data_IF_026881226110
#
_entry.id   IF_026881226110
#
_cell.length_a   1.000
_cell.length_b   1.000
_cell.length_c   1.000
_cell.angle_alpha   90.00
_cell.angle_beta   90.00
_cell.angle_gamma   90.00
#
_symmetry.space_group_name_H-M   'P 1'
#
loop_
_entity.id
_entity.type
_entity.pdbx_description
1 polymer ?
#
# COMPACT_ATOMS: atom_id res chain seq x y z
N UNK A 1 -12.48 25.51 -15.09
CA UNK A 1 -11.42 25.60 -13.61
C UNK A 1 -10.29 26.22 -14.57
N UNK A 2 -9.48 26.72 -13.82
CA UNK A 2 -8.27 27.14 -13.51
C UNK A 2 -6.69 26.05 -12.74
N UNK A 3 -5.61 26.94 -13.42
CA UNK A 3 -4.52 25.61 -12.58
C UNK A 3 -5.13 25.49 -10.97
N UNK A 4 -5.52 26.57 -10.74
CA UNK A 4 -5.49 26.81 -9.09
C UNK A 4 -6.02 25.67 -8.42
N UNK A 5 -7.43 25.76 -8.96
CA UNK A 5 -8.50 24.85 -8.81
C UNK A 5 -8.03 23.11 -8.62
N UNK A 6 -7.32 23.17 -10.06
CA UNK A 6 -7.00 21.54 -10.19
C UNK A 6 -5.76 21.09 -9.12
N UNK A 7 -5.01 22.45 -8.60
CA UNK A 7 -4.25 22.15 -7.38
C UNK A 7 -4.69 21.82 -6.36
N UNK A 8 -5.59 22.30 -5.92
CA UNK A 8 -7.04 22.15 -4.66
C UNK A 8 -7.16 21.18 -4.49
N UNK A 9 -7.73 20.35 -5.75
CA UNK A 9 -8.60 19.10 -6.04
C UNK A 9 -7.47 18.16 -5.32
N UNK A 10 -5.97 18.30 -6.04
CA UNK A 10 -5.10 17.44 -6.01
C UNK A 10 -4.89 17.75 -4.68
N UNK A 11 -4.62 18.58 -4.23
CA UNK A 11 -4.19 18.53 -2.30
C UNK A 11 -5.82 17.97 -1.47
N UNK A 12 -6.85 18.05 -1.50
CA UNK A 12 -7.79 17.39 -1.04
C UNK A 12 -7.38 15.76 -1.33
N UNK A 13 -7.44 15.45 -2.19
CA UNK A 13 -7.53 13.70 -3.17
C UNK A 13 -6.05 13.20 -2.14
N UNK A 14 -4.76 14.01 -1.95
CA UNK A 14 -3.25 13.71 -1.63
C UNK A 14 -4.01 13.47 0.14
N UNK A 15 -4.48 14.71 0.61
CA UNK A 15 -5.07 14.11 2.01
C UNK A 15 -5.49 13.23 2.90
N UNK A 16 -6.65 12.22 1.49
CA UNK A 16 -6.95 10.93 1.67
C UNK A 16 -6.30 9.80 1.35
N UNK A 17 -5.33 9.99 0.28
CA UNK A 17 -4.29 9.59 0.07
C UNK A 17 -2.83 9.02 1.32
N UNK A 18 -2.95 9.75 2.27
CA UNK A 18 -2.51 9.76 3.51
C UNK A 18 -2.48 9.01 4.29
N UNK A 19 -4.55 9.10 4.57
CA UNK A 19 -5.05 9.17 5.64
C UNK A 19 -5.23 7.48 5.60
N UNK A 20 -5.90 6.96 4.36
CA UNK A 20 -5.50 5.47 3.97
C UNK A 20 -4.02 4.59 4.02
N UNK A 21 -3.53 5.23 3.25
CA UNK A 21 -2.02 4.86 3.74
C UNK A 21 -1.62 4.47 4.69
N UNK A 22 -1.62 5.64 5.79
CA UNK A 22 -1.31 5.49 7.08
C UNK A 22 -2.31 4.11 8.41
N UNK A 23 -3.62 4.02 7.72
CA UNK A 23 -4.42 3.32 8.13
C UNK A 23 -4.03 1.82 7.79
N UNK A 24 -3.87 1.70 6.45
CA UNK A 24 -2.79 0.23 5.39
C UNK A 24 -1.84 -0.12 6.40
N UNK A 25 -0.94 1.05 6.49
CA UNK A 25 0.66 0.91 7.68
C UNK A 25 0.16 0.21 8.31
N UNK A 26 -0.87 0.57 9.31
CA UNK A 26 -1.10 0.14 10.94
C UNK A 26 -1.39 -1.17 10.71
N UNK A 27 -2.61 -1.92 9.97
CA UNK A 27 -2.55 -3.06 9.66
C UNK A 27 -1.36 -3.91 9.23
N UNK A 28 -0.83 -3.28 8.48
CA UNK A 28 0.34 -3.93 8.22
C UNK A 28 1.08 -4.50 9.63
N UNK A 29 1.37 -3.38 10.35
CA UNK A 29 2.11 -3.89 11.40
C UNK A 29 1.52 -4.78 12.71
N UNK A 30 -0.21 -4.63 12.60
CA UNK A 30 -1.01 -5.63 13.25
C UNK A 30 -0.72 -7.28 12.27
N UNK A 31 -0.52 -7.33 11.16
CA UNK A 31 -0.58 -8.25 10.33
C UNK A 31 1.13 -8.97 11.37
N UNK A 32 2.44 -8.00 11.31
CA UNK A 32 3.29 -8.57 11.43
C UNK A 32 3.36 -9.07 12.94
N UNK A 33 2.63 -8.87 14.04
CA UNK A 33 2.51 -9.16 14.93
C UNK A 33 1.76 -10.78 15.19
N UNK A 34 0.82 -10.92 14.57
CA UNK A 34 0.63 -12.52 14.04
C UNK A 34 1.12 -13.02 13.29
N UNK A 35 1.85 -12.61 12.25
CA UNK A 35 2.87 -13.48 11.75
C UNK A 35 4.21 -13.95 12.79
N UNK A 36 4.45 -12.63 13.79
CA UNK A 36 5.69 -13.61 14.77
C UNK A 36 4.90 -14.61 15.39
N UNK A 37 3.83 -14.54 15.97
CA UNK A 37 3.24 -15.35 16.57
C UNK A 37 3.19 -16.75 15.81
N UNK A 38 2.57 -17.11 14.78
CA UNK A 38 2.78 -18.21 13.51
C UNK A 38 3.95 -18.34 13.56
N UNK A 39 5.16 -17.63 13.46
CA UNK A 39 6.12 -18.12 12.65
C UNK A 39 6.02 -17.41 10.78
N UNK A 40 5.34 -17.28 10.56
CA UNK A 40 5.16 -16.91 9.25
C UNK A 40 6.19 -15.96 8.60
N UNK A 41 6.73 -15.53 7.11
CA UNK A 41 7.86 -14.63 6.75
C UNK A 41 6.91 -13.37 6.85
N UNK A 42 7.62 -12.16 6.51
CA UNK A 42 7.34 -11.06 6.37
C UNK A 42 6.96 -11.31 4.93
N UNK A 43 8.12 -11.70 4.38
CA UNK A 43 7.54 -11.51 2.53
C UNK A 43 6.85 -12.83 1.94
N UNK A 44 5.72 -12.81 1.95
CA UNK A 44 4.82 -13.81 1.30
C UNK A 44 4.41 -13.45 -0.21
N UNK A 45 5.15 -14.39 -1.03
CA UNK A 45 5.40 -13.71 -2.32
C UNK A 45 4.16 -14.69 -3.05
N UNK A 46 3.13 -15.69 -2.70
CA UNK A 46 2.01 -15.73 -3.54
C UNK A 46 1.00 -14.66 -2.63
N UNK A 47 1.13 -14.40 -1.84
CA UNK A 47 0.03 -12.87 -1.55
C UNK A 47 0.43 -12.11 -1.61
N UNK A 48 1.45 -11.62 -2.15
CA UNK A 48 1.70 -10.27 -3.07
C UNK A 48 1.71 -10.14 -4.20
N UNK A 49 1.99 -11.20 -5.37
CA UNK A 49 1.46 -11.72 -6.69
C UNK A 49 -0.20 -11.66 -6.58
N UNK A 50 -1.09 -12.04 -5.44
CA UNK A 50 -2.44 -11.80 -6.02
C UNK A 50 -2.96 -10.76 -5.13
N UNK A 51 -2.47 -9.86 -4.17
CA UNK A 51 -2.48 -8.40 -4.31
C UNK A 51 -2.45 -7.55 -5.80
N UNK A 52 -1.52 -7.81 -6.13
CA UNK A 52 -1.22 -7.39 -7.67
C UNK A 52 -1.58 -8.01 -8.68
N UNK A 53 -2.11 -8.89 -9.05
CA UNK A 53 -3.53 -8.89 -9.80
C UNK A 53 -4.51 -8.34 -9.57
N UNK A 54 -5.14 -8.26 -8.44
CA UNK A 54 -6.45 -7.81 -7.78
C UNK A 54 -6.34 -6.23 -8.21
N UNK A 55 -5.41 -5.19 -8.00
CA UNK A 55 -4.64 -4.10 -8.49
C UNK A 55 -5.14 -3.67 -9.46
N UNK A 56 -4.32 -4.74 -10.55
CA UNK A 56 -4.52 -4.88 -12.07
C UNK A 56 -6.19 -4.70 -12.44
N UNK A 57 -6.64 -5.52 -11.67
CA UNK A 57 -8.03 -5.64 -12.17
C UNK A 57 -9.20 -4.58 -11.64
N UNK A 58 -8.59 -4.07 -10.51
CA UNK A 58 -9.70 -2.85 -10.07
C UNK A 58 -9.36 -1.82 -10.62
N UNK A 59 -8.09 -1.20 -11.35
CA UNK A 59 -7.76 0.02 -11.91
C UNK A 59 -8.51 -0.36 -13.71
N UNK A 60 -8.81 0.97 -14.10
CA UNK A 60 -9.03 1.49 -15.29
C UNK A 60 -7.63 0.95 -16.34
N UNK A 61 -8.23 -0.11 -17.68
CA UNK A 61 -6.90 -0.20 -18.30
C UNK A 61 -5.81 0.82 -18.54
N UNK A 62 -5.74 1.94 -19.33
CA UNK A 62 -4.97 2.66 -18.96
C UNK A 62 -4.28 3.15 -17.66
N UNK A 63 -5.03 3.21 -16.39
CA UNK A 63 -4.27 3.24 -15.55
C UNK A 63 -3.84 2.10 -14.59
N UNK A 64 -3.56 0.71 -15.06
CA UNK A 64 -3.32 -0.42 -14.30
C UNK A 64 -2.02 -0.46 -14.25
N UNK A 65 -0.85 0.23 -15.16
CA UNK A 65 0.41 0.32 -14.73
C UNK A 65 0.90 0.76 -13.55
N UNK A 66 -0.03 2.08 -13.92
CA UNK A 66 0.63 2.63 -12.90
C UNK A 66 0.04 3.01 -11.47
N UNK A 67 -1.52 2.13 -11.30
CA UNK A 67 -1.64 1.30 -10.30
C UNK A 67 -0.54 0.23 -9.90
N UNK A 68 0.07 -0.36 -10.31
CA UNK A 68 0.89 -1.39 -10.08
C UNK A 68 1.93 -1.08 -9.34
N UNK A 69 2.46 -0.02 -10.44
CA UNK A 69 3.62 0.67 -9.80
C UNK A 69 4.03 1.00 -8.57
N UNK A 70 2.44 2.12 -8.09
CA UNK A 70 2.06 2.64 -6.61
C UNK A 70 2.17 1.15 -6.07
N UNK A 71 1.45 0.46 -6.19
CA UNK A 71 1.40 -0.97 -5.16
C UNK A 71 2.59 -1.82 -4.53
N UNK A 72 3.65 -2.36 -5.85
CA UNK A 72 4.44 -2.47 -5.49
C UNK A 72 5.77 -1.38 -4.55
N UNK A 73 5.29 -0.26 -4.59
CA UNK A 73 6.48 0.48 -3.34
C UNK A 73 5.37 0.29 -2.17
N UNK A 74 3.98 0.53 -2.10
CA UNK A 74 3.59 0.64 -1.07
C UNK A 74 3.84 -1.04 -0.23
N UNK A 75 3.79 -2.07 -0.89
CA UNK A 75 4.03 -3.33 -0.83
C UNK A 75 5.56 -3.40 -0.13
N UNK A 76 6.52 -2.66 -0.70
CA UNK A 76 8.09 -2.92 -0.51
C UNK A 76 7.69 -1.77 1.16
N UNK A 77 7.34 -0.74 0.79
CA UNK A 77 7.42 0.16 2.68
C UNK A 77 6.34 -0.80 3.80
N UNK A 78 5.23 -1.35 3.34
CA UNK A 78 4.77 -2.45 4.72
C UNK A 78 5.98 -3.46 4.69
N UNK A 79 6.92 -4.46 3.77
CA UNK A 79 7.49 -5.14 4.21
C UNK A 79 8.48 -4.48 5.10
N UNK A 80 8.89 -3.41 4.85
CA UNK A 80 10.12 -2.79 5.68
C UNK A 80 9.95 -2.16 7.06
N UNK A 81 8.57 -1.57 7.13
CA UNK A 81 7.53 -1.70 8.51
C UNK A 81 7.44 -2.64 9.51
N UNK A 82 7.04 -3.73 8.75
CA UNK A 82 6.99 -4.49 9.81
C UNK A 82 8.16 -5.17 10.12
N UNK A 83 9.28 -5.49 9.37
CA UNK A 83 10.16 -5.99 9.48
C UNK A 83 11.15 -4.74 10.77
N UNK A 84 10.67 -3.39 10.97
CA UNK A 84 11.58 -2.54 11.60
C UNK A 84 10.85 -2.94 12.79
N UNK A 85 9.13 -3.41 13.02
CA UNK A 85 8.62 -3.80 14.07
C UNK A 85 8.86 -4.86 14.98
N UNK A 86 9.53 -5.84 14.27
CA UNK A 86 10.11 -7.11 14.33
C UNK A 86 10.98 -7.46 15.05
N UNK A 87 12.38 -6.04 14.55
CA UNK A 87 13.77 -6.19 14.97
C UNK A 87 13.73 -5.34 15.96
N UNK A 88 12.99 -5.18 16.81
CA UNK A 88 13.08 -4.12 18.02
C UNK A 88 13.25 -5.07 19.42
#
# INVERSE_FOLDING_TARGET
MGLTEYREEIDAIDRQIVELFQQRMRVAGDISRCKQETGAPVLDRDREREKMRQIGELADEDMAQYCKMLYNKILEMSRDYQRRLLNR
#
